data_IF_240978193843
#
_entry.id   IF_240978193843
#
_cell.length_a   1.000
_cell.length_b   1.000
_cell.length_c   1.000
_cell.angle_alpha   90.00
_cell.angle_beta   90.00
_cell.angle_gamma   90.00
#
_symmetry.space_group_name_H-M   'P 1'
#
loop_
_entity.id
_entity.type
_entity.pdbx_description
1 polymer ?
#
# COMPACT_ATOMS: atom_id res chain seq x y z
N UNK A 1 -41.42 -21.82 76.31
CA UNK A 1 -40.01 -21.51 75.80
C UNK A 1 -40.00 -22.23 74.20
N UNK A 2 -40.46 -21.52 73.28
CA UNK A 2 -40.30 -22.14 72.20
C UNK A 2 -39.38 -21.78 71.18
N UNK A 3 -38.45 -22.61 70.85
CA UNK A 3 -37.52 -21.81 69.69
C UNK A 3 -37.72 -21.60 68.27
N UNK A 4 -37.62 -20.88 67.79
CA UNK A 4 -37.88 -20.73 66.00
C UNK A 4 -36.89 -20.49 65.65
N UNK A 5 -36.82 -21.87 65.13
CA UNK A 5 -35.62 -22.10 64.26
C UNK A 5 -35.66 -21.11 62.54
N UNK A 6 -34.50 -20.28 62.78
CA UNK A 6 -35.29 -19.60 61.54
C UNK A 6 -33.94 -20.18 60.19
N UNK A 7 -34.95 -20.76 59.21
CA UNK A 7 -35.02 -20.87 57.95
C UNK A 7 -34.70 -20.54 56.90
N UNK A 8 -34.42 -19.23 56.73
CA UNK A 8 -34.56 -17.79 56.17
C UNK A 8 -33.15 -18.10 55.22
N UNK A 9 -31.73 -17.38 55.44
CA UNK A 9 -30.43 -17.70 54.41
C UNK A 9 -30.71 -17.80 53.41
N UNK A 10 -31.27 -19.78 53.39
CA UNK A 10 -30.22 -20.47 51.97
C UNK A 10 -30.94 -20.52 50.60
N UNK A 11 -32.09 -19.38 50.27
CA UNK A 11 -32.53 -19.68 49.33
C UNK A 11 -32.75 -18.25 48.64
N UNK A 12 -31.82 -17.10 49.06
CA UNK A 12 -31.53 -16.06 48.49
C UNK A 12 -29.96 -15.87 47.70
N UNK A 13 -29.26 -16.95 48.81
CA UNK A 13 -28.06 -17.34 47.84
C UNK A 13 -27.92 -17.83 46.56
N UNK A 14 -28.80 -19.20 46.74
CA UNK A 14 -28.98 -19.92 45.13
C UNK A 14 -29.70 -19.40 44.09
N UNK A 15 -30.75 -18.12 44.75
CA UNK A 15 -31.16 -17.33 43.53
C UNK A 15 -30.07 -16.34 42.92
N UNK A 16 -29.07 -15.74 43.86
CA UNK A 16 -27.94 -14.60 43.16
C UNK A 16 -27.07 -15.87 42.49
N UNK A 17 -26.62 -16.62 42.47
CA UNK A 17 -25.80 -17.58 42.04
C UNK A 17 -26.19 -17.77 40.44
N UNK A 18 -27.60 -18.15 40.20
CA UNK A 18 -27.94 -18.51 38.57
C UNK A 18 -28.03 -16.84 37.96
N UNK A 19 -28.36 -15.47 38.54
CA UNK A 19 -28.28 -14.46 37.96
C UNK A 19 -26.82 -13.75 37.72
N UNK A 20 -26.08 -14.51 38.18
CA UNK A 20 -24.38 -14.10 37.81
C UNK A 20 -24.08 -15.40 37.00
N UNK A 21 -24.28 -16.38 36.78
CA UNK A 21 -23.80 -17.69 36.03
C UNK A 21 -24.87 -16.81 34.47
N UNK A 22 -25.71 -16.76 34.30
CA UNK A 22 -26.55 -16.61 32.62
C UNK A 22 -25.40 -15.04 32.31
N UNK A 23 -25.37 -14.28 33.66
CA UNK A 23 -24.65 -12.81 33.11
C UNK A 23 -23.61 -13.17 32.55
N UNK A 24 -22.43 -14.05 33.29
CA UNK A 24 -21.27 -14.42 32.47
C UNK A 24 -20.98 -15.12 31.33
N UNK A 25 -21.76 -15.96 30.90
CA UNK A 25 -22.22 -16.39 30.10
C UNK A 25 -22.59 -16.00 28.40
N UNK A 26 -23.19 -14.78 28.40
CA UNK A 26 -23.20 -13.98 27.81
C UNK A 26 -22.13 -12.91 27.52
N UNK A 27 -21.73 -12.66 28.16
CA UNK A 27 -20.13 -11.27 28.40
C UNK A 27 -18.97 -12.15 27.69
N UNK A 28 -18.53 -13.14 28.29
CA UNK A 28 -17.70 -14.50 27.82
C UNK A 28 -17.83 -14.51 26.06
N UNK A 29 -19.17 -15.10 25.85
CA UNK A 29 -19.63 -15.27 24.21
C UNK A 29 -18.94 -13.54 23.60
N UNK A 30 -19.76 -12.59 24.17
CA UNK A 30 -18.96 -11.30 23.62
C UNK A 30 -17.92 -11.17 23.63
N UNK A 31 -16.87 -11.00 24.69
CA UNK A 31 -15.77 -11.03 24.81
C UNK A 31 -15.11 -11.94 23.81
N UNK A 32 -15.40 -13.46 23.22
CA UNK A 32 -14.99 -14.04 21.95
C UNK A 32 -15.00 -13.50 21.07
N UNK A 33 -16.28 -12.97 20.71
CA UNK A 33 -16.63 -12.62 19.47
C UNK A 33 -15.84 -11.05 19.15
N UNK A 34 -15.67 -10.59 20.31
CA UNK A 34 -14.49 -8.89 20.33
C UNK A 34 -13.13 -9.50 19.65
N UNK A 35 -12.77 -10.70 20.40
CA UNK A 35 -11.16 -11.13 20.21
C UNK A 35 -11.52 -11.96 18.73
N UNK A 36 -11.88 -12.40 18.03
CA UNK A 36 -11.87 -12.73 16.76
C UNK A 36 -11.84 -11.81 15.89
N UNK A 37 -12.47 -10.50 16.25
CA UNK A 37 -12.87 -9.32 15.33
C UNK A 37 -11.19 -8.86 15.51
N UNK A 38 -11.14 -8.58 16.77
CA UNK A 38 -9.69 -7.91 17.20
C UNK A 38 -8.14 -8.30 16.06
N UNK A 39 -8.72 -9.90 16.23
CA UNK A 39 -7.66 -10.95 15.86
C UNK A 39 -7.26 -10.60 13.98
N UNK A 40 -8.42 -10.33 12.97
CA UNK A 40 -8.93 -10.21 12.06
C UNK A 40 -8.40 -8.89 11.82
N UNK A 41 -8.23 -7.67 12.65
CA UNK A 41 -7.57 -6.20 12.63
C UNK A 41 -6.33 -6.38 12.17
N UNK A 42 -5.76 -7.29 13.54
CA UNK A 42 -4.32 -7.69 13.99
C UNK A 42 -3.38 -8.07 12.64
N UNK A 43 -4.19 -8.92 12.04
CA UNK A 43 -4.00 -9.53 10.83
C UNK A 43 -3.93 -8.83 9.57
N UNK A 44 -4.90 -8.23 9.36
CA UNK A 44 -4.73 -7.29 8.52
C UNK A 44 -3.60 -5.99 8.38
N UNK A 45 -3.57 -5.49 9.60
CA UNK A 45 -2.25 -4.87 9.56
C UNK A 45 -0.99 -5.11 9.40
N UNK A 46 -1.21 -6.38 10.07
CA UNK A 46 0.50 -7.33 9.45
C UNK A 46 0.55 -7.28 8.17
N UNK A 47 -0.44 -7.78 7.55
CA UNK A 47 -0.56 -7.73 5.81
C UNK A 47 0.14 -6.64 5.50
N UNK A 48 -0.56 -5.37 5.54
CA UNK A 48 -0.80 -4.08 5.42
C UNK A 48 1.11 -3.86 5.24
N UNK A 49 1.75 -3.67 6.63
CA UNK A 49 3.15 -3.88 7.11
C UNK A 49 3.87 -4.25 6.03
N UNK A 50 3.76 -5.88 5.80
CA UNK A 50 4.25 -6.90 4.35
C UNK A 50 4.07 -6.03 3.26
N UNK A 51 3.09 -5.69 3.12
CA UNK A 51 3.03 -5.27 1.40
C UNK A 51 3.64 -3.51 1.41
N UNK A 52 3.85 -2.98 2.36
CA UNK A 52 4.23 -1.49 2.76
C UNK A 52 6.39 -2.13 2.97
N UNK A 53 6.63 -2.83 3.19
CA UNK A 53 7.81 -3.18 3.39
C UNK A 53 8.37 -3.56 1.80
N UNK A 54 7.32 -4.59 1.07
CA UNK A 54 7.88 -4.59 -0.70
C UNK A 54 7.47 -3.59 -1.65
N UNK A 55 6.60 -2.66 -1.20
CA UNK A 55 6.81 -0.88 -1.70
C UNK A 55 8.17 -0.24 -1.47
N UNK A 56 8.73 -0.28 -0.54
CA UNK A 56 9.96 0.47 0.02
C UNK A 56 11.14 0.10 -0.64
N UNK A 57 11.40 -1.70 -0.94
CA UNK A 57 12.37 -2.29 -1.72
C UNK A 57 11.84 -2.21 -3.13
N UNK A 58 10.86 -1.90 -3.56
CA UNK A 58 10.42 -2.00 -5.10
C UNK A 58 11.33 -0.53 -5.15
N UNK A 59 10.61 0.63 -4.68
CA UNK A 59 10.81 2.11 -4.95
C UNK A 59 12.18 2.57 -5.04
N UNK A 60 12.75 2.09 -3.46
CA UNK A 60 14.14 2.30 -2.93
C UNK A 60 15.31 1.96 -3.76
N UNK A 61 14.83 0.59 -4.16
CA UNK A 61 16.13 -0.67 -4.52
C UNK A 61 15.62 -0.34 -5.79
N UNK A 62 14.52 -1.65 -6.05
CA UNK A 62 14.43 -2.56 -7.33
C UNK A 62 14.49 -0.60 -8.81
N UNK A 63 13.21 0.18 -8.59
CA UNK A 63 12.93 1.28 -9.00
C UNK A 63 14.10 2.24 -9.49
N UNK A 64 14.75 2.24 -8.12
CA UNK A 64 15.54 3.26 -8.05
C UNK A 64 17.02 3.33 -8.19
N UNK A 65 17.14 1.74 -8.45
CA UNK A 65 18.62 1.25 -9.31
C UNK A 65 18.23 0.62 -10.64
N UNK A 66 17.14 0.79 -11.16
CA UNK A 66 16.85 0.45 -12.96
C UNK A 66 17.09 -1.28 -12.26
N UNK A 67 16.58 -2.24 -11.10
CA UNK A 67 16.91 -3.81 -11.55
C UNK A 67 15.36 -4.36 -11.68
N UNK A 68 14.84 -4.08 -12.99
CA UNK A 68 13.80 -4.59 -13.39
C UNK A 68 13.71 -5.62 -13.39
N UNK A 69 14.81 -6.34 -13.38
CA UNK A 69 14.60 -8.20 -13.09
C UNK A 69 13.63 -8.97 -11.96
N UNK A 70 13.82 -7.77 -10.51
CA UNK A 70 13.23 -7.54 -9.12
C UNK A 70 11.71 -7.43 -9.44
N UNK A 71 11.18 -6.27 -10.24
CA UNK A 71 9.69 -6.06 -10.18
C UNK A 71 8.99 -7.82 -9.96
N UNK A 72 9.18 -8.77 -10.40
CA UNK A 72 8.61 -10.07 -9.84
C UNK A 72 8.22 -10.39 -8.78
N UNK A 73 9.17 -9.32 -8.11
CA UNK A 73 9.16 -9.93 -6.06
C UNK A 73 7.58 -9.07 -5.48
N UNK A 74 7.09 -7.96 -6.40
CA UNK A 74 5.97 -7.17 -6.36
C UNK A 74 4.77 -7.30 -7.07
N UNK A 75 5.10 -8.02 -8.44
CA UNK A 75 4.20 -7.53 -9.62
C UNK A 75 3.54 -9.25 -10.11
N UNK A 76 2.75 -9.18 -10.12
CA UNK A 76 2.17 -10.00 -10.97
C UNK A 76 2.31 -10.27 -12.49
N UNK A 77 2.90 -11.76 -13.21
CA UNK A 77 3.60 -11.36 -14.45
C UNK A 77 2.98 -10.56 -15.72
N UNK A 78 1.44 -10.46 -15.11
CA UNK A 78 0.10 -9.99 -15.73
C UNK A 78 -0.36 -8.72 -15.57
N UNK A 79 0.48 -8.26 -14.58
CA UNK A 79 -0.37 -7.21 -14.10
C UNK A 79 -0.94 -5.89 -14.80
N UNK A 80 -2.37 -4.95 -14.73
CA UNK A 80 -2.55 -4.36 -14.94
C UNK A 80 -2.00 -2.93 -14.14
N UNK A 81 -1.41 -1.81 -15.38
CA UNK A 81 -1.11 -0.85 -14.79
C UNK A 81 -1.87 0.20 -15.65
N UNK A 82 -2.51 1.13 -14.78
CA UNK A 82 -3.07 2.49 -15.08
C UNK A 82 -2.05 3.80 -15.09
N UNK A 83 -2.17 4.62 -15.68
CA UNK A 83 -1.24 5.78 -15.78
C UNK A 83 -2.05 6.36 -16.40
N UNK A 84 -1.49 7.96 -15.52
CA UNK A 84 -2.59 9.33 -15.51
C UNK A 84 -2.83 9.92 -16.93
N UNK A 85 -2.15 9.45 -18.16
CA UNK A 85 -2.75 9.80 -19.16
C UNK A 85 -3.99 9.18 -19.87
N UNK A 86 -4.17 8.07 -18.88
CA UNK A 86 -5.32 7.39 -19.53
C UNK A 86 -5.07 5.89 -20.07
N UNK A 87 -3.62 6.04 -20.44
CA UNK A 87 -3.07 4.78 -21.13
C UNK A 87 -2.97 3.07 -20.10
N UNK A 88 -3.48 1.88 -20.27
CA UNK A 88 -3.34 0.93 -19.70
C UNK A 88 -2.33 0.14 -20.45
N UNK A 89 -1.06 -0.68 -19.72
CA UNK A 89 -0.82 -1.91 -19.70
C UNK A 89 -0.84 -3.07 -18.86
N UNK A 90 -0.94 -4.24 -19.80
CA UNK A 90 -0.98 -5.44 -19.33
C UNK A 90 0.11 -6.34 -19.48
N UNK A 91 0.53 -7.00 -18.35
CA UNK A 91 1.87 -7.49 -18.43
C UNK A 91 2.86 -6.81 -18.05
N UNK A 92 3.70 -7.32 -17.31
CA UNK A 92 5.05 -6.86 -16.31
C UNK A 92 6.36 -6.85 -17.42
N UNK A 93 6.48 -7.88 -18.01
CA UNK A 93 7.55 -7.61 -19.32
C UNK A 93 7.06 -7.82 -20.28
N UNK A 94 7.39 -7.41 -21.76
CA UNK A 94 8.43 -5.93 -21.38
C UNK A 94 7.27 -4.61 -21.36
N UNK A 95 5.79 -4.76 -21.29
CA UNK A 95 5.11 -3.59 -21.22
C UNK A 95 5.13 -2.44 -20.27
N UNK A 96 5.37 -3.11 -19.07
CA UNK A 96 5.32 -2.13 -17.91
C UNK A 96 6.50 -1.50 -17.88
N UNK A 97 7.50 -2.31 -17.82
CA UNK A 97 8.68 -2.20 -18.24
C UNK A 97 9.39 -0.58 -18.84
N UNK A 98 8.86 -1.10 -19.92
CA UNK A 98 8.97 -0.10 -21.25
C UNK A 98 8.51 1.56 -20.90
N UNK A 99 7.58 1.26 -19.92
CA UNK A 99 7.44 2.60 -19.54
C UNK A 99 7.94 3.28 -18.47
N UNK A 100 8.65 2.60 -17.87
CA UNK A 100 9.20 3.12 -16.92
C UNK A 100 10.48 3.55 -16.91
N UNK A 101 11.19 2.81 -18.11
CA UNK A 101 12.52 2.98 -19.13
C UNK A 101 13.08 4.23 -19.60
N UNK A 102 12.03 5.48 -20.31
CA UNK A 102 12.33 6.63 -20.68
C UNK A 102 12.61 7.25 -20.15
N UNK A 103 12.22 7.62 -18.83
CA UNK A 103 12.52 8.39 -17.79
C UNK A 103 13.88 8.35 -17.49
N UNK A 104 14.38 7.03 -17.01
CA UNK A 104 16.04 6.71 -16.48
C UNK A 104 16.67 7.09 -18.04
N UNK A 105 16.27 6.95 -19.31
CA UNK A 105 17.35 7.77 -20.43
C UNK A 105 17.53 9.14 -20.32
N UNK A 106 16.60 10.00 -19.79
CA UNK A 106 16.87 11.52 -19.65
C UNK A 106 17.12 11.76 -18.18
N UNK A 107 16.90 11.37 -17.56
CA UNK A 107 17.26 11.83 -16.13
C UNK A 107 17.66 10.42 -14.97
N UNK A 108 18.94 10.24 -15.43
CA UNK A 108 19.38 8.36 -15.07
C UNK A 108 19.75 8.42 -13.33
N UNK A 109 19.28 9.78 -12.64
CA UNK A 109 19.69 9.61 -10.99
C UNK A 109 18.58 10.02 -10.48
N UNK A 110 17.45 9.57 -11.63
CA UNK A 110 16.10 9.37 -10.77
C UNK A 110 16.26 8.61 -9.58
N UNK A 111 15.30 8.85 -8.41
CA UNK A 111 15.26 8.13 -7.24
C UNK A 111 14.13 8.16 -6.63
N UNK A 112 13.78 7.17 -5.87
CA UNK A 112 12.51 7.79 -4.85
C UNK A 112 13.31 6.49 -3.59
N UNK A 113 12.63 7.45 -2.41
CA UNK A 113 13.91 7.60 -1.37
C UNK A 113 12.84 7.76 -0.01
N UNK A 114 11.84 8.25 -0.29
CA UNK A 114 10.70 8.41 0.85
C UNK A 114 9.18 8.08 0.94
N UNK A 115 8.44 7.16 1.41
CA UNK A 115 7.44 7.16 1.71
C UNK A 115 6.60 8.06 2.36
N UNK A 116 6.31 9.06 2.40
CA UNK A 116 6.39 10.15 3.63
C UNK A 116 4.33 9.59 3.83
N UNK A 117 3.67 9.21 3.10
CA UNK A 117 1.94 8.55 3.37
C UNK A 117 1.96 7.41 2.91
N UNK A 118 2.22 6.37 3.47
CA UNK A 118 1.60 4.71 3.25
C UNK A 118 0.06 4.45 3.82
N UNK A 119 -0.85 3.55 3.46
CA UNK A 119 -1.96 3.32 4.18
C UNK A 119 -2.59 2.10 3.24
N UNK A 120 -3.65 1.20 3.75
CA UNK A 120 -4.04 -0.20 3.19
C UNK A 120 -4.72 -0.38 3.94
N UNK A 121 -5.70 -1.42 3.68
CA UNK A 121 -6.94 -2.17 4.29
C UNK A 121 -7.30 -3.61 2.94
N UNK A 122 -7.11 -4.63 3.63
CA UNK A 122 -7.39 -5.82 2.58
C UNK A 122 -6.87 -5.95 1.62
N UNK A 123 -7.12 -5.91 0.69
CA UNK A 123 -6.18 -5.92 -0.75
C UNK A 123 -6.01 -4.55 -1.41
N UNK A 124 -5.84 -3.90 -0.70
CA UNK A 124 -5.31 -2.31 -1.69
C UNK A 124 -4.49 -2.01 -0.35
N UNK A 125 -3.71 -1.41 -0.65
CA UNK A 125 -2.60 -0.03 -0.43
C UNK A 125 -2.74 0.71 -1.33
N UNK A 126 -2.24 2.28 -0.66
CA UNK A 126 -1.67 3.12 -1.02
C UNK A 126 -0.40 4.00 -0.72
N UNK A 127 0.11 4.56 -1.61
CA UNK A 127 1.75 4.92 -1.06
C UNK A 127 2.01 6.04 -1.54
N UNK A 128 2.56 7.32 -1.07
CA UNK A 128 3.11 8.28 -2.21
C UNK A 128 4.53 8.80 -2.29
N UNK A 129 5.36 7.94 -2.63
CA UNK A 129 6.20 8.13 -3.17
C UNK A 129 6.74 9.81 -3.49
N UNK A 130 8.31 10.36 -3.15
CA UNK A 130 9.00 11.35 -3.50
C UNK A 130 9.78 10.96 -4.50
N UNK A 131 9.79 11.24 -5.92
CA UNK A 131 10.27 10.90 -6.75
C UNK A 131 11.37 12.16 -6.77
N UNK A 132 12.75 12.37 -7.14
CA UNK A 132 13.74 13.17 -7.62
C UNK A 132 14.66 12.57 -8.82
N UNK A 133 14.74 13.67 -9.63
CA UNK A 133 16.12 13.39 -10.53
C UNK A 133 15.81 15.05 -11.12
N UNK A 134 17.01 14.53 -12.38
CA UNK A 134 17.35 15.46 -12.99
C UNK A 134 17.52 15.57 -14.63
N UNK A 135 16.97 16.07 -15.42
CA UNK A 135 17.15 16.16 -16.81
C UNK A 135 18.14 16.63 -17.25
N UNK A 136 18.92 15.94 -17.34
CA UNK A 136 20.39 15.74 -17.27
C UNK A 136 21.29 15.06 -18.86
N UNK A 137 20.16 14.49 -20.09
CA UNK A 137 20.90 13.46 -20.82
C UNK A 137 19.28 14.10 -22.07
N UNK A 138 19.87 13.90 -23.34
CA UNK A 138 19.15 13.94 -23.89
C UNK A 138 17.46 13.76 -23.99
N UNK A 139 16.09 14.04 -24.03
CA UNK A 139 14.80 13.22 -24.08
C UNK A 139 14.97 13.19 -25.84
N UNK A 140 14.28 11.76 -25.90
CA UNK A 140 13.49 11.26 -27.14
C UNK A 140 12.27 11.47 -27.30
N UNK A 141 11.75 12.31 -28.40
CA UNK A 141 10.52 12.26 -29.06
C UNK A 141 10.33 11.81 -30.15
N UNK A 142 11.05 10.96 -30.59
CA UNK A 142 10.37 10.12 -31.27
C UNK A 142 10.93 10.97 -33.04
N UNK A 143 10.93 9.69 -33.79
CA UNK A 143 11.41 10.28 -35.50
C UNK A 143 12.82 10.82 -35.65
N UNK A 144 13.89 10.42 -34.65
CA UNK A 144 15.40 10.62 -34.69
C UNK A 144 15.70 11.72 -33.66
N UNK A 145 14.42 12.61 -33.41
CA UNK A 145 14.43 13.93 -32.82
C UNK A 145 14.27 13.96 -31.06
N UNK A 146 15.06 14.87 -30.73
CA UNK A 146 15.12 14.94 -29.04
C UNK A 146 15.32 16.23 -28.54
N UNK A 147 14.58 16.32 -27.31
CA UNK A 147 14.89 18.13 -26.14
C UNK A 147 16.11 17.51 -26.07
N UNK A 148 17.03 18.57 -26.08
CA UNK A 148 18.68 19.52 -24.83
C UNK A 148 18.29 19.09 -23.80
N UNK A 149 18.87 18.32 -22.94
CA UNK A 149 18.74 18.61 -21.34
C UNK A 149 18.98 20.20 -21.14
N UNK A 150 17.92 20.48 -20.15
CA UNK A 150 17.67 21.36 -19.65
C UNK A 150 18.57 22.00 -18.35
N UNK A 151 18.86 20.43 -17.95
CA UNK A 151 19.85 20.17 -16.21
C UNK A 151 19.02 20.96 -15.36
N UNK A 152 17.97 20.97 -15.32
CA UNK A 152 16.66 21.20 -13.89
C UNK A 152 16.39 19.88 -13.13
N UNK A 153 16.39 20.05 -11.90
CA UNK A 153 15.94 18.92 -11.15
C UNK A 153 14.75 19.25 -11.24
N UNK A 154 13.57 17.82 -10.85
CA UNK A 154 12.45 17.79 -9.91
C UNK A 154 12.47 17.11 -9.24
N UNK A 155 11.19 17.42 -8.31
CA UNK A 155 10.56 16.45 -7.03
C UNK A 155 9.42 16.52 -7.20
N UNK A 156 8.90 15.37 -7.55
CA UNK A 156 7.63 15.06 -7.55
C UNK A 156 6.94 14.12 -6.27
N UNK A 157 5.68 14.55 -6.43
CA UNK A 157 4.89 13.18 -5.21
C UNK A 157 4.15 12.42 -6.19
N UNK A 158 4.96 11.51 -6.33
CA UNK A 158 3.84 10.21 -7.35
C UNK A 158 3.16 9.14 -6.27
N UNK A 159 1.79 9.14 -6.21
CA UNK A 159 0.94 7.90 -5.51
C UNK A 159 0.82 6.88 -6.48
N UNK A 160 0.73 5.83 -5.96
CA UNK A 160 0.68 4.20 -6.25
C UNK A 160 -0.33 3.75 -5.38
N UNK A 161 -1.37 3.31 -6.08
CA UNK A 161 -2.49 2.48 -5.33
C UNK A 161 -2.25 1.23 -5.84
N UNK A 162 -2.12 0.17 -4.99
CA UNK A 162 -1.44 -1.57 -5.61
C UNK A 162 -3.05 -2.56 -5.22
N UNK A 163 -3.44 -3.08 -6.05
CA UNK A 163 -4.66 -3.85 -5.64
C UNK A 163 -3.80 -5.53 -5.24
N UNK A 164 -4.09 -5.90 -4.83
CA UNK A 164 -2.27 -7.10 -4.27
C UNK A 164 -4.03 -8.62 -4.41
N UNK A 165 -3.34 -9.82 -5.26
CA UNK A 165 -3.54 -10.98 -4.91
C UNK A 165 -3.22 -11.62 -4.10
N UNK A 166 -3.98 -13.18 -3.95
CA UNK A 166 -3.61 -14.26 -2.82
C UNK A 166 -2.18 -14.61 -2.94
N UNK A 167 -1.22 -14.28 -3.71
CA UNK A 167 0.14 -14.78 -3.85
C UNK A 167 1.16 -13.59 -2.88
N UNK A 168 0.47 -12.44 -3.14
CA UNK A 168 1.24 -11.61 -2.54
C UNK A 168 1.89 -10.15 -3.18
N UNK A 169 1.70 -10.56 -4.52
CA UNK A 169 1.69 -9.79 -5.29
C UNK A 169 0.80 -8.59 -6.04
N UNK A 170 1.25 -7.83 -6.49
CA UNK A 170 0.12 -6.62 -6.96
C UNK A 170 -0.62 -7.43 -8.59
N UNK A 171 -1.61 -7.37 -8.79
CA UNK A 171 -2.49 -7.90 -9.73
C UNK A 171 -2.83 -6.27 -10.63
N UNK A 172 -3.43 -5.31 -9.62
CA UNK A 172 -3.40 -4.25 -10.63
C UNK A 172 -2.59 -3.44 -9.93
N UNK A 173 -2.00 -1.97 -10.90
CA UNK A 173 -1.40 -0.81 -10.05
C UNK A 173 -2.17 0.63 -10.77
N UNK A 174 -2.42 1.73 -9.66
CA UNK A 174 -2.96 2.65 -10.32
C UNK A 174 -1.76 3.85 -10.09
N UNK A 175 -1.28 4.55 -11.19
CA UNK A 175 0.02 5.53 -11.09
C UNK A 175 -0.61 7.04 -11.09
N UNK A 176 -0.23 7.66 -10.21
CA UNK A 176 -0.54 9.32 -10.45
C UNK A 176 0.55 10.20 -10.00
N UNK A 177 0.45 11.47 -11.10
CA UNK A 177 1.58 12.30 -10.43
C UNK A 177 0.96 13.69 -11.39
N UNK A 178 1.27 14.45 -10.82
CA UNK A 178 0.85 16.07 -11.55
C UNK A 178 2.26 16.46 -12.74
N UNK A 179 1.88 15.66 -13.73
CA UNK A 179 2.53 15.52 -15.29
C UNK A 179 2.67 17.33 -15.67
N UNK A 180 1.80 18.43 -14.75
CA UNK A 180 2.09 19.50 -15.49
C UNK A 180 3.11 20.32 -14.84
N UNK A 181 2.98 19.94 -13.80
CA UNK A 181 3.97 20.31 -12.30
C UNK A 181 5.16 19.71 -12.77
N UNK A 182 5.43 18.24 -13.44
CA UNK A 182 7.03 17.78 -13.74
C UNK A 182 7.42 18.77 -14.67
N UNK A 183 6.21 18.93 -15.85
CA UNK A 183 7.16 19.11 -17.36
C UNK A 183 7.51 20.46 -16.93
N UNK A 184 6.72 21.60 -16.10
CA UNK A 184 7.40 23.16 -15.56
C UNK A 184 8.90 22.76 -14.57
N UNK A 185 9.13 21.46 -13.58
CA UNK A 185 9.99 21.55 -13.11
C UNK A 185 10.80 21.83 -13.51
N UNK A 186 11.07 20.56 -15.16
CA UNK A 186 12.25 19.82 -15.72
C UNK A 186 12.41 21.07 -17.09
N UNK A 187 11.60 22.28 -17.42
CA UNK A 187 11.61 23.51 -17.81
C UNK A 187 11.46 23.30 -19.24
N UNK A 188 10.21 22.80 -19.42
CA UNK A 188 9.14 22.20 -20.72
C UNK A 188 7.74 22.31 -20.53
N UNK A 189 7.23 23.37 -19.28
CA UNK A 189 5.90 23.27 -19.03
C UNK A 189 6.10 24.84 -18.89
N UNK A 190 4.86 25.46 -20.01
CA UNK A 190 4.77 27.19 -19.73
C UNK A 190 4.48 27.62 -18.34
#
# INVERSE_FOLDING_TARGET
>A
MKKIKVLLPLFILGVLAVFTSCSNKGQEEKIKLLQEELDKYKADEALQETRFAIFDSLDFDFYSNQKWDMFNHSHADDIKVYYPDGSITTGLYPQHIDQLTPLFAFAPDTKIKTHPIKFGRGDWTCVVGIMEGTFSKPMSIGNGKSIPPTNKSFKLSMTTIGHWGTDGKMTEEYLFWDNQSFMKQIGLGN
#
